data_IF_841761028076
#
_entry.id   IF_841761028076
#
_cell.length_a   1.000
_cell.length_b   1.000
_cell.length_c   1.000
_cell.angle_alpha   90.00
_cell.angle_beta   90.00
_cell.angle_gamma   90.00
#
_symmetry.space_group_name_H-M   'P 1'
#
loop_
_entity.id
_entity.type
_entity.pdbx_description
1 polymer ?
#
# COMPACT_ATOMS: atom_id res chain seq x y z
N UNK A 1 7.98 13.04 -14.67
CA UNK A 1 7.00 12.03 -15.16
C UNK A 1 6.68 11.79 -13.95
N UNK A 2 5.16 12.60 -13.72
CA UNK A 2 4.04 12.08 -12.86
C UNK A 2 3.77 10.62 -12.85
N UNK A 3 4.28 9.56 -11.80
CA UNK A 3 3.72 8.25 -12.22
C UNK A 3 2.61 7.67 -12.32
N UNK A 4 2.11 8.45 -10.88
CA UNK A 4 0.57 8.12 -10.86
C UNK A 4 0.29 9.79 -10.87
N UNK A 5 -0.73 9.59 -11.93
CA UNK A 5 -1.79 11.07 -12.33
C UNK A 5 -2.53 11.50 -11.04
N UNK A 6 -1.72 12.05 -9.66
CA UNK A 6 -1.98 12.58 -8.93
C UNK A 6 -0.92 13.23 -8.21
N UNK A 7 -1.40 14.21 -7.75
CA UNK A 7 -0.57 15.01 -6.45
C UNK A 7 -1.16 15.55 -5.79
N UNK A 8 -0.69 16.25 -4.50
CA UNK A 8 -1.01 17.34 -3.60
C UNK A 8 -1.50 18.55 -3.98
N UNK A 9 -2.28 18.86 -3.34
CA UNK A 9 -3.09 19.95 -3.60
C UNK A 9 -1.90 21.42 -3.25
N UNK A 10 -1.17 20.76 -2.31
CA UNK A 10 0.05 21.84 -1.64
C UNK A 10 1.09 22.21 -2.97
N UNK A 11 1.35 20.83 -3.48
CA UNK A 11 2.33 21.18 -5.05
C UNK A 11 1.65 21.63 -5.99
N UNK A 12 0.23 21.91 -6.03
CA UNK A 12 -0.05 22.34 -7.32
C UNK A 12 -0.53 23.86 -7.07
N UNK A 13 -0.55 23.91 -5.82
CA UNK A 13 -0.76 25.58 -5.09
C UNK A 13 0.81 26.78 -5.73
N UNK A 14 1.74 25.58 -5.74
CA UNK A 14 3.11 26.31 -5.50
C UNK A 14 3.43 26.66 -7.22
N UNK A 15 2.71 25.59 -8.23
CA UNK A 15 3.04 26.06 -9.72
C UNK A 15 1.70 26.91 -10.47
N UNK A 16 0.73 27.71 -9.22
CA UNK A 16 -0.60 27.89 -9.59
C UNK A 16 -0.09 29.43 -10.56
N UNK A 17 0.97 29.86 -10.13
CA UNK A 17 1.30 31.44 -11.14
C UNK A 17 1.69 30.82 -12.40
N UNK A 18 2.63 29.36 -12.66
CA UNK A 18 2.90 29.18 -14.08
C UNK A 18 2.07 28.18 -14.77
N UNK A 19 1.20 27.85 -14.27
CA UNK A 19 0.02 27.17 -14.92
C UNK A 19 -0.99 28.36 -14.97
N UNK A 20 -1.35 29.78 -14.38
CA UNK A 20 -2.58 30.66 -14.49
C UNK A 20 -3.71 29.85 -13.89
N UNK A 21 -3.05 29.46 -12.61
CA UNK A 21 -4.53 28.82 -12.00
C UNK A 21 -5.53 29.89 -10.86
N UNK A 22 -6.78 29.76 -10.74
CA UNK A 22 -7.53 30.56 -9.70
C UNK A 22 -6.56 30.60 -8.46
N UNK A 23 -6.59 31.30 -7.87
CA UNK A 23 -6.27 31.76 -6.25
C UNK A 23 -6.47 30.48 -4.99
N UNK A 24 -7.66 30.36 -5.26
CA UNK A 24 -8.71 29.35 -4.47
C UNK A 24 -8.73 27.70 -5.26
N UNK A 25 -7.31 27.13 -5.47
CA UNK A 25 -7.22 25.96 -6.50
C UNK A 25 -8.41 25.23 -5.50
N UNK A 26 -8.38 25.09 -4.36
CA UNK A 26 -9.60 23.79 -3.99
C UNK A 26 -10.98 24.28 -4.29
N UNK A 27 -11.65 25.16 -4.81
CA UNK A 27 -12.81 25.41 -4.97
C UNK A 27 -12.69 25.32 -6.04
N UNK A 28 -12.07 25.45 -7.09
CA UNK A 28 -11.98 25.34 -8.53
C UNK A 28 -12.28 23.80 -8.54
N UNK A 29 -11.36 22.92 -7.95
CA UNK A 29 -11.02 21.44 -8.05
C UNK A 29 -12.35 20.70 -7.59
N UNK A 30 -13.40 21.54 -6.69
CA UNK A 30 -14.34 20.97 -6.51
C UNK A 30 -15.44 21.26 -6.86
N UNK A 31 -15.37 22.36 -8.15
CA UNK A 31 -16.71 22.55 -9.16
C UNK A 31 -16.50 21.86 -9.57
N UNK A 32 -15.86 20.92 -10.35
CA UNK A 32 -15.51 20.18 -11.43
C UNK A 32 -14.67 18.75 -10.55
N UNK A 33 -15.85 17.88 -10.38
CA UNK A 33 -15.80 16.49 -10.14
C UNK A 33 -15.69 15.70 -10.81
N UNK A 34 -16.31 16.17 -11.92
CA UNK A 34 -15.84 15.13 -13.30
C UNK A 34 -15.11 15.05 -13.98
N UNK A 35 -13.72 16.01 -13.55
CA UNK A 35 -12.49 15.64 -13.99
C UNK A 35 -11.41 15.50 -12.93
N UNK A 36 -12.16 16.00 -11.33
CA UNK A 36 -11.21 15.89 -10.43
C UNK A 36 -11.61 14.97 -9.47
N UNK A 37 -10.91 14.05 -8.54
CA UNK A 37 -10.84 13.41 -7.37
C UNK A 37 -10.40 14.17 -6.72
N UNK A 38 -11.03 14.30 -4.98
CA UNK A 38 -10.19 15.35 -3.95
C UNK A 38 -10.09 13.76 -2.86
N UNK A 39 -8.95 12.66 -2.62
CA UNK A 39 -9.06 12.43 -1.30
C UNK A 39 -7.88 13.53 -0.49
N UNK A 40 -8.77 12.88 0.84
CA UNK A 40 -8.45 13.14 2.07
C UNK A 40 -7.16 12.32 2.57
N UNK A 41 -6.31 12.50 2.55
CA UNK A 41 -5.60 11.45 3.27
C UNK A 41 -4.49 12.12 4.81
N UNK A 42 -4.81 11.49 5.53
CA UNK A 42 -4.61 12.32 6.86
C UNK A 42 -5.13 13.77 7.11
N UNK A 43 -3.62 14.46 6.85
CA UNK A 43 -4.02 15.66 6.95
C UNK A 43 -3.66 16.91 5.45
N UNK A 44 -3.31 16.10 4.66
CA UNK A 44 -2.89 15.99 3.78
C UNK A 44 -4.19 15.85 2.30
N UNK A 45 -4.11 16.86 1.38
CA UNK A 45 -5.28 16.66 0.35
C UNK A 45 -4.49 16.16 -0.82
N UNK A 46 -5.00 15.14 -1.65
CA UNK A 46 -4.41 14.54 -2.89
C UNK A 46 -5.56 14.58 -4.10
N UNK A 47 -4.73 15.55 -5.56
CA UNK A 47 -6.15 15.58 -6.30
C UNK A 47 -5.72 14.62 -6.97
N UNK A 48 -6.59 13.65 -7.72
CA UNK A 48 -6.55 12.77 -8.78
C UNK A 48 -7.59 13.51 -10.02
N UNK A 49 -6.77 12.64 -11.26
CA UNK A 49 -7.84 12.70 -12.52
C UNK A 49 -8.79 11.90 -12.35
N UNK A 50 -9.57 11.97 -12.84
CA UNK A 50 -10.72 10.81 -12.90
C UNK A 50 -10.49 10.29 -14.18
N UNK A 51 -10.77 10.77 -15.11
CA UNK A 51 -10.40 10.38 -16.90
C UNK A 51 -9.31 9.41 -16.40
N UNK A 52 -8.77 8.79 -15.95
CA UNK A 52 -7.49 8.12 -15.84
C UNK A 52 -7.40 6.93 -15.09
N UNK A 53 -8.49 6.87 -14.72
CA UNK A 53 -9.06 5.72 -13.64
C UNK A 53 -9.97 4.90 -14.42
N UNK A 54 -10.44 4.03 -14.02
CA UNK A 54 -11.31 3.02 -14.73
C UNK A 54 -12.56 3.01 -13.33
N UNK A 55 -13.69 2.35 -13.97
CA UNK A 55 -14.63 2.38 -12.85
C UNK A 55 -14.37 2.05 -11.85
N UNK A 56 -13.51 0.87 -11.98
CA UNK A 56 -12.94 -0.04 -10.83
C UNK A 56 -11.96 0.42 -10.13
N UNK A 57 -11.31 1.75 -10.20
CA UNK A 57 -10.41 2.52 -9.45
C UNK A 57 -9.02 2.53 -9.88
N UNK A 58 -8.58 1.49 -11.58
CA UNK A 58 -7.52 1.20 -11.64
C UNK A 58 -7.28 2.20 -12.63
N UNK A 59 -5.56 2.61 -12.71
CA UNK A 59 -4.82 3.36 -13.89
C UNK A 59 -5.19 2.46 -15.05
N UNK A 60 -5.81 3.62 -16.16
CA UNK A 60 -5.83 2.95 -17.34
C UNK A 60 -4.61 2.91 -18.41
N UNK A 61 -3.83 3.94 -17.65
CA UNK A 61 -2.27 3.70 -18.23
C UNK A 61 -1.30 3.85 -17.38
N UNK A 62 -0.97 2.38 -17.33
CA UNK A 62 0.45 2.41 -16.18
C UNK A 62 1.72 2.48 -16.55
N UNK A 63 2.29 3.68 -16.42
CA UNK A 63 3.94 3.88 -16.82
C UNK A 63 4.95 2.39 -16.19
N UNK A 64 5.83 2.28 -17.03
CA UNK A 64 6.64 1.11 -16.76
C UNK A 64 7.01 1.46 -15.44
N UNK A 65 7.45 2.22 -14.87
CA UNK A 65 8.28 2.65 -13.11
C UNK A 65 7.01 2.13 -12.63
N UNK A 66 5.95 2.41 -13.07
CA UNK A 66 4.24 1.99 -11.82
C UNK A 66 4.30 0.37 -12.06
N UNK A 67 4.67 -0.58 -12.68
CA UNK A 67 4.81 -1.62 -12.93
C UNK A 67 5.88 -2.32 -12.37
N UNK A 68 7.28 -1.73 -12.30
CA UNK A 68 8.31 -1.74 -11.65
C UNK A 68 8.28 -1.81 -10.10
N UNK A 69 7.67 -1.05 -9.60
CA UNK A 69 7.09 -0.20 -8.36
C UNK A 69 6.21 -1.59 -8.05
N UNK A 70 4.93 -2.17 -8.34
CA UNK A 70 4.01 -2.84 -8.15
C UNK A 70 4.74 -4.37 -7.92
N UNK A 71 5.49 -4.79 -8.99
CA UNK A 71 6.79 -5.78 -8.68
C UNK A 71 7.27 -6.12 -7.07
N UNK A 72 8.01 -4.76 -7.41
CA UNK A 72 9.12 -4.62 -6.25
C UNK A 72 8.42 -4.55 -4.93
N UNK A 73 6.73 -4.21 -4.77
CA UNK A 73 6.46 -4.39 -3.59
C UNK A 73 5.37 -5.63 -3.22
N UNK A 74 5.42 -6.59 -4.21
CA UNK A 74 4.87 -7.64 -4.29
C UNK A 74 6.06 -8.42 -3.61
N UNK A 75 7.22 -8.15 -4.06
CA UNK A 75 8.47 -9.16 -3.99
C UNK A 75 8.90 -8.85 -2.42
N UNK A 76 8.58 -7.69 -1.74
CA UNK A 76 8.32 -6.90 -0.56
C UNK A 76 7.42 -7.82 0.70
N UNK A 77 6.18 -8.27 -0.11
CA UNK A 77 5.44 -8.84 0.60
C UNK A 77 5.50 -10.09 0.79
N UNK A 78 5.98 -10.43 -0.07
CA UNK A 78 6.08 -11.83 -0.11
C UNK A 78 7.66 -12.36 0.92
N UNK A 79 8.49 -11.65 0.63
CA UNK A 79 9.76 -11.49 1.54
C UNK A 79 9.11 -11.54 3.10
N UNK A 80 7.86 -10.76 3.57
CA UNK A 80 7.53 -10.31 4.71
C UNK A 80 6.98 -11.59 5.09
N UNK A 81 6.33 -12.06 4.35
CA UNK A 81 5.54 -13.31 4.22
C UNK A 81 6.07 -14.52 4.90
N UNK A 82 7.34 -15.00 3.87
CA UNK A 82 7.94 -15.70 4.61
C UNK A 82 8.86 -15.75 5.84
N UNK A 83 9.04 -14.40 5.95
CA UNK A 83 9.75 -14.22 7.77
C UNK A 83 8.60 -14.49 8.80
N UNK A 84 7.08 -14.25 8.41
CA UNK A 84 6.41 -14.75 9.61
C UNK A 84 5.73 -15.92 9.44
N UNK A 85 5.79 -16.30 8.63
CA UNK A 85 5.86 -17.99 8.45
C UNK A 85 6.72 -18.90 9.00
N UNK A 86 8.38 -18.29 8.75
CA UNK A 86 9.23 -19.33 9.22
C UNK A 86 9.14 -18.63 11.06
N UNK A 87 8.79 -17.64 11.51
CA UNK A 87 8.96 -17.34 12.75
C UNK A 87 7.48 -18.14 13.69
N UNK A 88 6.49 -18.56 12.86
CA UNK A 88 5.46 -19.40 13.06
C UNK A 88 5.91 -20.82 13.18
N UNK A 89 6.53 -21.24 12.07
CA UNK A 89 7.30 -22.71 12.08
C UNK A 89 8.36 -23.27 13.07
N UNK A 90 9.24 -22.23 12.99
CA UNK A 90 10.47 -22.10 14.33
C UNK A 90 9.31 -22.28 15.90
N UNK A 91 8.13 -21.48 16.66
CA UNK A 91 7.38 -21.63 17.27
C UNK A 91 6.74 -22.63 17.08
N UNK A 92 6.04 -23.35 16.21
CA UNK A 92 5.85 -24.95 16.34
C UNK A 92 6.44 -26.11 16.85
N UNK A 93 8.03 -26.02 16.18
CA UNK A 93 8.67 -26.88 16.04
C UNK A 93 9.07 -26.87 17.62
N UNK A 94 9.87 -25.44 18.40
CA UNK A 94 10.04 -25.31 19.54
C UNK A 94 9.24 -26.02 20.54
N UNK A 95 8.13 -25.69 20.40
CA UNK A 95 6.55 -26.04 21.63
C UNK A 95 6.79 -27.95 21.23
N UNK A 96 6.46 -28.58 20.02
CA UNK A 96 6.68 -29.95 19.81
C UNK A 96 7.66 -30.50 20.54
N UNK A 97 9.55 -30.24 20.55
CA UNK A 97 10.19 -30.84 21.06
C UNK A 97 10.33 -30.88 22.76
N UNK A 98 9.13 -29.77 23.36
CA UNK A 98 8.85 -29.77 24.67
C UNK A 98 8.27 -30.73 25.64
N UNK A 99 7.51 -31.65 24.85
CA UNK A 99 6.69 -33.00 25.09
C UNK A 99 7.28 -34.11 25.17
N UNK A 100 8.45 -34.82 24.75
CA UNK A 100 8.76 -35.97 24.36
C UNK A 100 10.22 -36.21 25.77
N UNK A 101 10.35 -35.48 26.28
CA UNK A 101 11.14 -35.76 27.89
C UNK A 101 9.83 -36.46 28.77
N UNK A 102 9.18 -37.33 28.78
CA UNK A 102 8.28 -37.68 29.82
C UNK A 102 8.12 -39.44 29.58
N UNK A 103 9.31 -40.17 30.54
CA UNK A 103 9.60 -41.25 31.38
C UNK A 103 8.55 -42.09 30.92
N UNK A 104 9.60 -43.27 30.37
CA UNK A 104 9.61 -44.77 30.18
C UNK A 104 9.62 -45.35 31.79
N UNK A 105 8.50 -45.12 32.61
CA UNK A 105 9.14 -45.79 34.16
C UNK A 105 8.11 -47.39 33.87
N UNK A 106 8.89 -48.25 33.80
CA UNK A 106 8.40 -49.68 33.57
C UNK A 106 7.64 -50.55 35.11
N UNK A 107 6.38 -50.67 34.83
CA UNK A 107 5.55 -51.33 36.52
C UNK A 107 6.73 -52.60 37.11
N UNK A 108 7.61 -52.36 38.26
CA UNK A 108 7.58 -53.27 39.14
C UNK A 108 6.47 -53.91 39.59
N UNK A 109 6.25 -55.30 39.16
CA UNK A 109 5.35 -56.27 39.58
C UNK A 109 6.18 -56.70 41.11
N UNK A 110 5.74 -56.59 41.77
CA UNK A 110 6.19 -57.30 43.33
C UNK A 110 5.20 -57.98 44.37
#
# INVERSE_FOLDING_TARGET
>A
MIVEKKTLVDQLTHFRKDFGLPNKMRAMILRHPELFYLSLKGLRNTVMLVEVFDNKGVLLEKDGTLVIKEKFMQLVWEGKKIKRENKKQRIYVNNLGKYDDGDNEEPNDR
#
